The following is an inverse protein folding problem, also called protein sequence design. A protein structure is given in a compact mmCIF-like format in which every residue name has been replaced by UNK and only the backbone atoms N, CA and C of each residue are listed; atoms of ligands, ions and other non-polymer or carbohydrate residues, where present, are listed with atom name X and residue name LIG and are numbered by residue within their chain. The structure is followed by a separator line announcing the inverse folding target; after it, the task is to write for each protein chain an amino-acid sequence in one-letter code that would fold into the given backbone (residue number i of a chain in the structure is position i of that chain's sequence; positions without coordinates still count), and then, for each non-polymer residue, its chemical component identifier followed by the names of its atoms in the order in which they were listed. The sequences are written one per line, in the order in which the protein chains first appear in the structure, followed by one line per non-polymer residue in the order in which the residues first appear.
data_IF_203187392186
#
_entry.id   IF_203187392186
#
_cell.length_a   1.000
_cell.length_b   1.000
_cell.length_c   1.000
_cell.angle_alpha   90.00
_cell.angle_beta   90.00
_cell.angle_gamma   90.00
#
_symmetry.space_group_name_H-M   'P 1'
#
loop_
_entity.id
_entity.type
_entity.pdbx_description
1 polymer ?
#
# COMPACT_ATOMS: atom_id res chain seq x y z
N UNK A 1 7.98 -16.26 -2.08
CA UNK A 1 7.27 -15.98 -1.51
C UNK A 1 6.22 -14.51 -2.58
N UNK A 2 4.98 -14.77 -2.53
CA UNK A 2 4.46 -14.04 -3.56
C UNK A 2 4.53 -12.40 -3.35
N UNK A 3 4.76 -12.00 -4.41
CA UNK A 3 4.29 -10.44 -4.29
C UNK A 3 3.69 -10.04 -3.69
N UNK A 4 3.93 -8.96 -2.92
CA UNK A 4 3.37 -8.44 -1.89
C UNK A 4 3.46 -6.56 -2.21
N UNK A 5 2.44 -5.69 -2.10
CA UNK A 5 2.21 -4.28 -2.51
C UNK A 5 1.06 -3.62 -1.37
N UNK A 6 2.21 -3.07 -0.94
CA UNK A 6 1.64 -2.19 0.38
C UNK A 6 0.81 -0.86 -0.29
N UNK A 7 -0.84 -0.74 0.12
CA UNK A 7 -1.59 0.28 0.10
C UNK A 7 -1.31 0.83 1.09
N UNK A 8 -1.15 2.09 1.16
CA UNK A 8 -1.28 3.37 2.12
C UNK A 8 -2.56 4.47 2.05
N UNK A 9 -3.51 4.10 2.82
CA UNK A 9 -4.30 5.32 3.12
C UNK A 9 -4.47 6.48 3.73
N UNK A 10 -4.39 7.56 3.61
CA UNK A 10 -4.57 8.93 4.34
C UNK A 10 -5.58 9.48 4.51
N UNK A 11 -6.78 9.46 5.12
CA UNK A 11 -7.83 9.77 5.48
C UNK A 11 -7.84 10.55 6.61
N UNK A 12 -8.68 12.39 6.40
CA UNK A 12 -8.82 12.86 7.56
C UNK A 12 -9.91 12.84 8.45
N UNK A 13 -10.70 11.56 8.22
CA UNK A 13 -11.79 10.52 9.59
C UNK A 13 -10.66 9.55 10.21
N UNK A 14 -10.24 9.14 9.73
CA UNK A 14 -9.50 7.78 10.33
C UNK A 14 -7.97 7.74 10.39
N UNK A 15 -6.80 8.66 9.75
CA UNK A 15 -6.10 8.78 9.60
C UNK A 15 -5.35 7.96 8.60
N UNK A 16 -4.11 7.33 9.12
CA UNK A 16 -3.43 6.59 8.39
C UNK A 16 -3.75 4.75 8.42
N UNK A 17 -4.07 4.16 7.43
CA UNK A 17 -4.41 3.07 7.30
C UNK A 17 -3.81 2.19 6.14
N UNK A 18 -2.93 1.03 6.11
CA UNK A 18 -2.26 0.04 5.29
C UNK A 18 -3.45 -1.07 5.00
N UNK A 19 -2.81 -1.44 3.99
CA UNK A 19 -3.84 -2.92 3.27
C UNK A 19 -2.50 -3.36 2.52
N UNK A 20 -1.92 -4.97 2.63
CA UNK A 20 -1.69 -5.46 1.59
C UNK A 20 -2.61 -6.53 0.72
N UNK A 21 -2.10 -6.54 -0.11
CA UNK A 21 -1.93 -7.27 -1.78
C UNK A 21 -1.04 -8.48 -1.97
N UNK A 22 -1.33 -9.22 -2.99
CA UNK A 22 -0.78 -10.32 -3.98
C UNK A 22 -0.17 -9.54 -5.21
N UNK A 23 -1.36 -9.07 -5.80
CA UNK A 23 -1.15 -8.39 -6.82
C UNK A 23 -1.36 -6.82 -6.98
N UNK A 24 -0.56 -6.36 -8.14
CA UNK A 24 -0.91 -4.57 -8.24
C UNK A 24 -2.63 -4.65 -8.81
N UNK A 25 -3.21 -5.40 -9.26
CA UNK A 25 -4.53 -4.77 -10.01
C UNK A 25 -5.65 -4.64 -8.60
N UNK A 26 -5.43 -5.70 -7.45
CA UNK A 26 -6.29 -6.02 -6.36
C UNK A 26 -6.10 -4.73 -5.80
N UNK A 27 -4.88 -4.42 -5.33
CA UNK A 27 -3.83 -2.56 -4.70
C UNK A 27 -5.03 -1.21 -5.39
N UNK A 28 -4.53 -1.52 -6.94
CA UNK A 28 -5.24 -0.38 -7.54
C UNK A 28 -6.41 -0.27 -7.57
N UNK A 29 -7.48 -1.85 -7.40
CA UNK A 29 -9.28 -1.39 -7.30
C UNK A 29 -9.54 -1.30 -6.20
N UNK A 30 -8.65 -1.57 -5.18
CA UNK A 30 -9.25 -0.90 -4.17
C UNK A 30 -9.00 0.29 -3.51
N UNK A 31 -7.84 0.81 -4.08
CA UNK A 31 -7.55 2.28 -4.28
C UNK A 31 -8.10 3.23 -4.93
N UNK A 32 -8.49 2.88 -5.47
CA UNK A 32 -10.00 3.46 -6.52
C UNK A 32 -10.91 3.73 -5.99
N UNK A 33 -11.54 2.41 -4.93
CA UNK A 33 -12.81 2.31 -4.20
C UNK A 33 -12.27 3.72 -2.86
N UNK A 34 -11.16 4.12 -2.46
CA UNK A 34 -11.08 5.06 -1.17
C UNK A 34 -11.09 6.66 -2.17
N UNK A 35 -11.87 7.09 -2.84
CA UNK A 35 -12.04 7.99 -3.69
C UNK A 35 -11.82 9.52 -2.64
N UNK A 36 -12.02 9.70 -1.78
CA UNK A 36 -12.32 10.49 -0.36
C UNK A 36 -11.04 10.11 0.26
N UNK A 37 -9.91 9.76 -0.05
CA UNK A 37 -8.61 9.50 0.79
C UNK A 37 -7.55 9.44 -0.71
N UNK A 38 -6.36 10.27 0.36
CA UNK A 38 -5.07 9.79 -0.27
C UNK A 38 -4.54 9.06 -0.48
N UNK A 39 -4.25 8.32 -1.41
CA UNK A 39 -4.06 6.50 -1.76
C UNK A 39 -2.58 6.56 -1.87
N UNK A 40 -1.23 5.58 -1.87
CA UNK A 40 -0.36 4.98 -2.37
C UNK A 40 -0.06 3.70 -2.30
N UNK A 41 0.20 3.25 -3.15
CA UNK A 41 0.35 1.73 -3.78
C UNK A 41 2.56 1.89 -3.46
N UNK A 42 2.64 0.93 -2.91
CA UNK A 42 4.38 0.19 -2.68
C UNK A 42 4.39 -0.76 -2.88
N UNK A 43 5.30 -0.93 -4.49
CA UNK A 43 5.78 -2.65 -4.34
C UNK A 43 6.82 -2.70 -3.29
N UNK A 44 6.25 -3.91 -2.20
CA UNK A 44 7.67 -4.24 -1.58
C UNK A 44 8.37 -5.24 -2.28
N UNK A 45 8.65 -5.58 -3.62
CA UNK A 45 9.44 -6.32 -3.70
C UNK A 45 10.25 -5.30 -4.76
N UNK A 46 10.26 -4.17 -4.84
CA UNK A 46 11.11 -3.57 -5.16
C UNK A 46 12.26 -3.04 -4.80
N UNK A 47 13.30 -3.73 -5.23
CA UNK A 47 15.09 -3.94 -5.20
C UNK A 47 15.54 -2.75 -4.53
N UNK A 48 14.84 -1.42 -4.69
CA UNK A 48 15.35 0.13 -4.30
C UNK A 48 15.04 0.45 -2.92
N UNK A 49 13.80 -0.58 -2.57
CA UNK A 49 13.03 -0.33 -0.88
C UNK A 49 13.95 -1.52 -0.12
N UNK A 50 14.81 -0.55 0.92
CA UNK A 50 15.45 -1.17 1.73
C UNK A 50 15.03 -1.06 2.95
N UNK A 51 14.40 -2.68 3.74
CA UNK A 51 14.45 -2.77 5.60
C UNK A 51 14.57 -1.68 6.17
N UNK A 52 14.85 0.05 7.06
CA UNK A 52 14.95 0.74 7.89
C UNK A 52 15.05 0.53 9.69
N UNK A 53 14.19 -0.69 9.61
CA UNK A 53 13.95 -1.20 10.83
C UNK A 53 15.64 -1.76 11.80
N UNK A 54 15.90 -1.67 12.79
CA UNK A 54 16.43 -2.47 13.75
C UNK A 54 16.70 -4.12 13.12
N UNK A 55 17.58 -4.88 12.90
CA UNK A 55 17.60 -6.21 13.17
C UNK A 55 17.25 -6.98 14.18
#
# INVERSE_FOLDING_TARGET
MEKRYLLITNSSFTGIDTELFYTLEEAQYTAKNKSCSQTTIIDLEDKNIKWQGDK
#
